data_IF_503940091850
#
_entry.id   IF_503940091850
#
_cell.length_a   1.000
_cell.length_b   1.000
_cell.length_c   1.000
_cell.angle_alpha   90.00
_cell.angle_beta   90.00
_cell.angle_gamma   90.00
#
_symmetry.space_group_name_H-M   'P 1'
#
loop_
_entity.id
_entity.type
_entity.pdbx_description
1 polymer ?
#
# COMPACT_ATOMS: atom_id res chain seq x y z
N UNK A 1 9.58 23.09 1.02
CA UNK A 1 9.16 22.33 -0.21
C UNK A 1 7.13 23.40 -0.20
N UNK A 2 7.00 23.97 -1.19
CA UNK A 2 5.62 23.97 -1.26
C UNK A 2 5.13 22.45 -0.93
N UNK A 3 3.69 22.99 -0.03
CA UNK A 3 2.63 21.93 0.96
C UNK A 3 1.76 21.12 -0.28
N UNK A 4 2.20 22.02 -1.78
CA UNK A 4 1.48 21.11 -2.66
C UNK A 4 1.96 19.91 -3.64
N UNK A 5 3.14 20.13 -3.22
CA UNK A 5 4.13 19.26 -4.05
C UNK A 5 4.23 18.06 -2.95
N UNK A 6 4.43 17.92 -2.22
CA UNK A 6 4.36 16.66 -1.03
C UNK A 6 2.99 16.41 -1.38
N UNK A 7 1.83 16.82 -1.50
CA UNK A 7 0.49 15.87 -1.43
C UNK A 7 0.65 15.51 -2.85
N UNK A 8 1.23 15.63 -3.78
CA UNK A 8 1.34 15.48 -5.06
C UNK A 8 2.34 14.07 -5.14
N UNK A 9 2.98 14.46 -4.44
CA UNK A 9 4.49 13.19 -4.71
C UNK A 9 3.59 11.74 -3.59
N UNK A 10 3.05 12.09 -2.42
CA UNK A 10 1.91 11.20 -1.55
C UNK A 10 1.26 10.77 -2.44
N UNK A 11 0.10 11.05 -3.01
CA UNK A 11 -0.61 10.42 -4.11
C UNK A 11 -0.14 9.71 -5.13
N UNK A 12 1.23 10.11 -5.67
CA UNK A 12 1.01 9.22 -6.48
C UNK A 12 2.45 8.40 -6.12
N UNK A 13 2.79 8.12 -5.06
CA UNK A 13 3.35 6.96 -4.12
C UNK A 13 2.63 6.36 -3.41
N UNK A 14 1.08 6.46 -3.01
CA UNK A 14 -0.13 5.74 -2.54
C UNK A 14 -0.44 4.41 -3.65
N UNK A 15 -0.51 5.60 -4.69
CA UNK A 15 -1.28 4.79 -6.37
C UNK A 15 0.46 3.43 -6.81
N UNK A 16 1.16 4.39 -6.77
CA UNK A 16 2.32 3.09 -6.85
C UNK A 16 2.83 2.00 -6.20
N UNK A 17 2.34 1.77 -4.82
CA UNK A 17 2.60 1.31 -3.37
C UNK A 17 1.11 0.19 -4.23
N UNK A 18 0.06 0.31 -4.25
CA UNK A 18 -1.07 -0.43 -4.79
C UNK A 18 -0.80 -1.07 -6.35
N UNK A 19 -0.23 -0.50 -7.09
CA UNK A 19 0.05 -1.00 -8.10
C UNK A 19 1.54 -2.20 -8.08
N UNK A 20 2.24 -1.95 -7.44
CA UNK A 20 3.14 -2.77 -7.09
C UNK A 20 2.64 -4.18 -6.01
N UNK A 21 1.70 -3.69 -5.29
CA UNK A 21 0.62 -4.72 -4.23
C UNK A 21 0.16 -5.56 -5.28
N UNK A 22 -0.54 -5.12 -5.71
CA UNK A 22 -2.03 -5.97 -6.47
C UNK A 22 -0.65 -6.87 -7.69
N UNK A 23 0.63 -6.44 -8.04
CA UNK A 23 1.21 -7.55 -8.91
C UNK A 23 2.00 -8.40 -8.10
N UNK A 24 2.45 -8.29 -6.59
CA UNK A 24 2.79 -9.15 -5.49
C UNK A 24 1.78 -10.16 -5.23
N UNK A 25 0.49 -9.63 -4.99
CA UNK A 25 -0.68 -10.53 -4.67
C UNK A 25 -0.89 -11.09 -5.59
N UNK A 26 -0.94 -10.87 -7.11
CA UNK A 26 -1.34 -11.89 -8.26
C UNK A 26 -0.14 -12.60 -8.04
N UNK A 27 0.89 -12.53 -8.29
CA UNK A 27 2.35 -13.25 -8.92
C UNK A 27 2.40 -14.56 -7.53
N UNK A 28 2.01 -13.87 -5.86
CA UNK A 28 1.69 -15.16 -5.14
C UNK A 28 0.62 -16.30 -5.12
N UNK A 29 -0.53 -15.57 -5.26
CA UNK A 29 -1.99 -15.99 -5.99
C UNK A 29 -1.43 -17.31 -6.82
N UNK A 30 -1.32 -16.63 -7.71
CA UNK A 30 -0.39 -17.66 -8.72
C UNK A 30 0.53 -18.68 -8.62
N UNK A 31 2.00 -18.20 -7.81
CA UNK A 31 2.86 -19.09 -7.61
C UNK A 31 2.64 -19.92 -7.02
N UNK A 32 1.82 -19.76 -5.70
CA UNK A 32 1.89 -20.42 -4.26
C UNK A 32 0.36 -20.89 -4.46
N UNK A 33 -0.63 -20.79 -4.79
CA UNK A 33 -2.02 -21.28 -4.81
C UNK A 33 -2.73 -21.97 -5.88
N UNK A 34 -1.71 -22.34 -6.91
CA UNK A 34 -2.05 -22.99 -8.24
C UNK A 34 -2.58 -24.62 -8.04
N UNK A 35 -2.27 -25.06 -6.67
CA UNK A 35 -2.16 -26.38 -6.27
C UNK A 35 -2.67 -26.23 -4.49
N UNK A 36 -3.54 -25.40 -4.28
CA UNK A 36 -3.97 -24.93 -2.80
C UNK A 36 -5.45 -25.21 -2.63
N UNK A 37 -6.08 -25.29 -1.69
CA UNK A 37 -7.20 -25.36 -1.47
C UNK A 37 -8.00 -23.83 -1.05
N UNK A 38 -9.19 -24.10 -1.65
CA UNK A 38 -9.53 -22.42 -1.58
C UNK A 38 -9.46 -21.60 -0.09
N UNK A 39 -9.70 -22.62 0.95
CA UNK A 39 -9.19 -22.20 2.47
C UNK A 39 -7.64 -21.23 2.57
N UNK A 40 -6.84 -21.72 1.64
CA UNK A 40 -5.54 -21.14 1.79
C UNK A 40 -5.52 -19.70 0.80
N UNK A 41 -6.39 -19.79 -0.44
CA UNK A 41 -6.72 -18.59 -1.15
C UNK A 41 -7.51 -17.35 0.34
N UNK A 42 -8.45 -17.82 0.78
CA UNK A 42 -8.92 -17.18 1.62
C UNK A 42 -8.26 -16.26 2.76
N UNK A 43 -7.47 -17.25 3.31
CA UNK A 43 -6.42 -16.66 4.46
C UNK A 43 -5.37 -15.98 3.53
N UNK A 44 -4.93 -15.98 2.48
CA UNK A 44 -3.87 -15.34 1.21
C UNK A 44 -4.44 -13.44 1.53
N UNK A 45 -5.42 -13.63 0.88
CA UNK A 45 -6.83 -12.85 0.60
C UNK A 45 -6.66 -12.16 1.91
N UNK A 46 -7.06 -12.48 2.88
CA UNK A 46 -7.23 -11.64 4.06
C UNK A 46 -5.55 -11.04 4.15
N UNK A 47 -5.22 -11.82 5.06
CA UNK A 47 -3.50 -11.69 5.39
C UNK A 47 -2.91 -10.57 4.58
N UNK A 48 -2.70 -10.64 3.46
CA UNK A 48 -2.50 -9.62 2.16
C UNK A 48 -2.95 -8.13 2.48
N UNK A 49 -4.70 -8.65 2.39
CA UNK A 49 -5.50 -7.33 2.47
C UNK A 49 -5.28 -7.06 4.06
N UNK A 50 -4.86 -7.23 4.72
CA UNK A 50 -4.48 -7.04 5.85
C UNK A 50 -2.88 -6.32 6.20
N UNK A 51 -1.81 -6.55 5.25
CA UNK A 51 -0.58 -6.40 5.65
C UNK A 51 -0.16 -4.71 4.74
N UNK A 52 -1.04 -4.92 3.38
CA UNK A 52 -0.59 -3.53 3.03
C UNK A 52 -1.53 -2.10 3.51
N UNK A 53 -2.56 -2.44 4.75
CA UNK A 53 -3.04 -1.12 5.77
C UNK A 53 -1.87 -0.81 6.34
N UNK A 54 -0.98 -1.55 6.53
CA UNK A 54 0.55 -0.69 7.39
C UNK A 54 1.30 0.10 6.69
N UNK A 55 1.36 -0.12 5.23
CA UNK A 55 2.23 0.69 4.59
C UNK A 55 1.47 1.75 3.92
N UNK A 56 -0.19 1.67 3.75
CA UNK A 56 -0.79 2.59 3.61
C UNK A 56 -1.26 4.17 4.80
N UNK A 57 -1.37 3.27 6.08
CA UNK A 57 -0.88 3.99 7.13
C UNK A 57 0.09 5.08 7.63
N UNK A 58 1.18 4.18 7.08
CA UNK A 58 2.08 4.96 7.41
C UNK A 58 2.40 6.01 6.22
N UNK A 59 2.08 6.23 5.09
CA UNK A 59 2.44 7.03 3.95
C UNK A 59 0.73 8.10 4.23
N UNK A 60 -0.14 7.37 4.64
CA UNK A 60 -1.14 8.65 5.00
C UNK A 60 -0.33 9.36 6.07
N UNK A 61 -0.27 9.06 6.88
CA UNK A 61 0.41 9.65 8.33
C UNK A 61 1.53 10.53 8.17
N UNK A 62 2.29 9.57 6.97
CA UNK A 62 3.54 11.02 6.71
C UNK A 62 2.95 12.31 5.67
N UNK A 63 1.84 12.24 4.99
CA UNK A 63 0.68 12.84 4.49
C UNK A 63 0.25 14.07 5.08
N UNK A 64 -0.51 13.75 6.40
CA UNK A 64 -1.49 13.99 7.08
C UNK A 64 -0.76 14.60 8.47
N UNK A 65 0.60 14.64 8.27
CA UNK A 65 1.78 15.03 9.81
C UNK A 65 2.04 16.27 8.92
N UNK A 66 1.76 17.90 9.95
CA UNK A 66 1.42 19.24 9.09
C UNK A 66 3.15 19.06 8.44
N UNK A 67 3.42 19.74 6.93
CA UNK A 67 4.34 19.56 7.11
C UNK A 67 5.55 21.02 7.61
N UNK A 68 5.46 20.77 8.82
CA UNK A 68 6.51 21.90 9.69
C UNK A 68 6.98 23.09 9.00
N UNK A 69 7.39 22.72 7.59
CA UNK A 69 8.08 23.80 6.69
C UNK A 69 7.35 24.61 6.71
N UNK A 70 6.27 24.85 6.79
CA UNK A 70 5.22 26.53 6.69
C UNK A 70 4.99 27.10 7.70
N UNK A 71 5.94 26.62 8.75
CA UNK A 71 5.81 27.97 9.69
C UNK A 71 7.26 28.10 10.21
N UNK A 72 7.65 28.95 8.87
CA UNK A 72 8.62 29.68 9.06
C UNK A 72 8.82 30.75 7.78
#
# INVERSE_FOLDING_TARGET
MPVRVKKLIGTVLLVLLVIVYALIATMVAVAQLSQSGPVVHLAFFFFSGLLWILPAMWIIKWMLKPSKAAER
#
